data_IF_968108777311
#
_entry.id   IF_968108777311
#
_cell.length_a   1.000
_cell.length_b   1.000
_cell.length_c   1.000
_cell.angle_alpha   90.00
_cell.angle_beta   90.00
_cell.angle_gamma   90.00
#
_symmetry.space_group_name_H-M   'P 1'
#
loop_
_entity.id
_entity.type
_entity.pdbx_description
1 polymer ?
#
# COMPACT_ATOMS: atom_id res chain seq x y z
N UNK A 1 5.51 36.70 5.98
CA UNK A 1 6.26 34.93 6.09
C UNK A 1 5.84 34.10 4.80
N UNK A 2 6.81 34.22 3.85
CA UNK A 2 6.31 32.95 2.91
C UNK A 2 6.49 31.75 3.21
N UNK A 3 7.41 31.82 4.24
CA UNK A 3 7.60 30.17 4.66
C UNK A 3 6.49 29.54 4.69
N UNK A 4 5.08 30.04 5.60
CA UNK A 4 4.19 29.63 5.59
C UNK A 4 3.57 28.82 4.58
N UNK A 5 3.91 29.44 3.55
CA UNK A 5 2.92 28.57 2.19
C UNK A 5 4.04 27.65 1.77
N UNK A 6 4.86 28.04 1.87
CA UNK A 6 6.06 27.10 1.43
C UNK A 6 5.53 25.61 2.48
N UNK A 7 5.92 25.78 3.43
CA UNK A 7 5.30 24.60 4.50
C UNK A 7 4.36 23.81 4.07
N UNK A 8 3.35 24.27 3.46
CA UNK A 8 1.90 23.76 3.37
C UNK A 8 2.63 22.52 1.97
N UNK A 9 3.50 23.47 0.74
CA UNK A 9 3.58 22.71 -0.25
C UNK A 9 4.51 21.70 0.06
N UNK A 10 5.24 21.59 1.14
CA UNK A 10 6.48 20.92 1.30
C UNK A 10 5.75 19.53 2.41
N UNK A 11 4.66 19.50 2.75
CA UNK A 11 3.94 18.81 3.66
C UNK A 11 4.13 17.22 2.42
N UNK A 12 3.83 16.94 1.24
CA UNK A 12 4.14 15.84 1.03
C UNK A 12 5.67 15.44 0.96
N UNK A 13 6.28 16.44 0.73
CA UNK A 13 7.99 16.03 1.03
C UNK A 13 8.01 15.28 2.54
N UNK A 14 7.42 15.81 3.53
CA UNK A 14 7.99 15.59 4.78
C UNK A 14 6.89 14.09 4.92
N UNK A 15 6.03 13.92 4.42
CA UNK A 15 4.97 12.92 4.97
C UNK A 15 6.00 11.42 3.92
N UNK A 16 6.57 12.05 2.59
CA UNK A 16 7.18 10.81 2.20
C UNK A 16 8.49 10.27 2.65
N UNK A 17 9.22 10.89 3.46
CA UNK A 17 10.13 11.16 4.25
C UNK A 17 9.80 10.88 5.50
N UNK A 18 8.92 10.49 6.02
CA UNK A 18 8.24 9.46 7.35
C UNK A 18 8.24 8.33 7.60
N UNK A 19 7.27 8.37 5.94
CA UNK A 19 6.85 7.14 5.54
C UNK A 19 8.24 5.92 5.05
N UNK A 20 9.57 6.84 4.38
CA UNK A 20 10.65 5.93 3.70
C UNK A 20 11.34 5.42 4.89
N UNK A 21 11.46 6.65 6.18
CA UNK A 21 12.01 5.83 7.53
C UNK A 21 11.02 4.67 8.44
N UNK A 22 9.82 4.43 7.99
CA UNK A 22 9.59 3.08 8.34
C UNK A 22 9.15 1.99 7.47
N UNK A 23 9.82 1.90 6.63
CA UNK A 23 10.18 0.88 5.75
C UNK A 23 11.30 0.13 6.02
N UNK A 24 11.19 -1.13 6.49
CA UNK A 24 12.50 -1.88 7.40
C UNK A 24 13.00 -2.59 5.83
N UNK A 25 14.35 -2.44 6.14
CA UNK A 25 15.08 -2.87 4.79
C UNK A 25 14.96 -4.16 4.45
N UNK A 26 14.75 -4.91 5.40
CA UNK A 26 14.63 -6.39 5.22
C UNK A 26 13.27 -6.93 4.43
N UNK A 27 12.62 -5.96 4.26
CA UNK A 27 11.10 -6.23 3.52
C UNK A 27 11.22 -5.48 1.85
N UNK A 28 12.35 -4.97 1.53
CA UNK A 28 12.17 -4.37 0.31
C UNK A 28 13.28 -5.22 -0.94
N UNK A 29 13.66 -6.36 -0.83
CA UNK A 29 14.01 -7.46 -1.34
C UNK A 29 13.15 -8.30 -2.30
N UNK A 30 13.75 -8.68 -3.61
CA UNK A 30 13.19 -9.46 -4.36
C UNK A 30 12.12 -8.94 -5.21
N UNK A 31 11.33 -9.57 -6.03
CA UNK A 31 10.30 -9.30 -7.10
C UNK A 31 8.56 -8.93 -6.53
N UNK A 32 8.22 -8.13 -7.00
CA UNK A 32 6.79 -7.74 -6.38
C UNK A 32 6.25 -8.78 -6.48
N UNK A 33 5.29 -9.29 -5.26
CA UNK A 33 4.40 -10.32 -5.06
C UNK A 33 2.80 -9.77 -4.78
N UNK A 34 1.76 -10.72 -5.56
CA UNK A 34 0.14 -10.24 -4.81
C UNK A 34 0.47 -10.79 -3.21
N UNK A 35 -0.22 -10.10 -2.11
CA UNK A 35 -0.30 -11.00 -1.08
C UNK A 35 -1.86 -10.28 -0.78
N UNK A 36 -2.77 -9.46 -1.60
CA UNK A 36 -3.83 -8.97 -1.17
C UNK A 36 -4.96 -8.41 -2.03
N UNK A 37 -5.94 -8.45 -2.22
CA UNK A 37 -7.02 -7.64 -3.33
C UNK A 37 -7.99 -7.17 -2.76
N UNK A 38 -8.21 -5.42 -3.03
CA UNK A 38 -9.06 -4.80 -2.31
C UNK A 38 -9.89 -4.47 -3.26
N UNK A 39 -11.16 -4.05 -2.35
CA UNK A 39 -11.95 -3.67 -4.19
C UNK A 39 -12.22 -2.23 -4.70
N UNK A 40 -11.84 -2.10 -4.23
CA UNK A 40 -11.50 -0.39 -4.36
C UNK A 40 -10.17 0.61 -3.77
N UNK A 41 -10.14 1.62 -4.67
CA UNK A 41 -9.25 2.20 -3.82
C UNK A 41 -8.97 2.89 -2.50
N UNK A 42 -10.03 2.88 -2.18
CA UNK A 42 -9.82 3.38 -0.57
C UNK A 42 -9.48 2.26 0.75
N UNK A 43 -10.17 1.02 -0.45
CA UNK A 43 -9.61 0.32 0.45
C UNK A 43 -8.00 -0.23 0.40
N UNK A 44 -7.63 -0.38 -0.68
CA UNK A 44 -6.14 -0.42 -1.08
C UNK A 44 -5.08 0.52 -0.28
N UNK A 45 -5.85 2.16 -0.05
CA UNK A 45 -5.30 2.85 0.59
C UNK A 45 -4.98 2.50 2.13
N UNK A 46 -6.36 2.09 2.60
CA UNK A 46 -6.00 1.09 3.87
C UNK A 46 -4.92 0.24 4.10
N UNK A 47 -5.17 -0.78 3.26
CA UNK A 47 -4.33 -2.03 2.97
C UNK A 47 -2.53 -1.87 3.12
N UNK A 48 -2.30 -0.58 2.34
CA UNK A 48 -1.28 0.09 2.07
C UNK A 48 -0.62 0.27 4.05
N UNK A 49 -1.38 1.31 4.37
CA UNK A 49 -1.02 2.07 4.98
C UNK A 49 -0.83 1.05 6.39
N UNK A 50 -1.47 0.24 6.31
CA UNK A 50 -1.37 -1.05 7.61
C UNK A 50 -0.24 -1.83 7.29
N UNK A 51 0.22 -1.73 6.08
CA UNK A 51 1.28 -2.77 5.31
C UNK A 51 2.64 -1.73 5.84
N UNK A 52 2.47 -0.60 5.45
CA UNK A 52 3.58 0.62 5.95
C UNK A 52 3.82 0.57 7.72
N UNK A 53 2.69 0.46 8.34
CA UNK A 53 3.12 0.18 9.91
C UNK A 53 3.96 -1.01 9.99
N UNK A 54 3.52 -1.93 9.73
CA UNK A 54 4.76 -2.85 9.84
C UNK A 54 6.08 -2.66 9.18
N UNK A 55 6.26 -1.49 8.28
CA UNK A 55 8.12 -1.33 7.67
C UNK A 55 7.80 -1.78 6.57
N UNK A 56 6.29 -2.06 5.58
CA UNK A 56 6.85 -2.83 4.78
C UNK A 56 6.14 -2.16 3.23
N UNK A 57 6.80 -1.99 2.40
CA UNK A 57 6.45 -1.17 1.35
C UNK A 57 5.63 -1.55 0.65
N UNK A 58 4.51 -1.07 0.04
CA UNK A 58 3.64 -1.82 -0.84
C UNK A 58 3.45 -1.02 -2.46
N UNK A 59 2.53 -1.67 -3.40
CA UNK A 59 2.00 -0.78 -4.05
C UNK A 59 0.58 -1.27 -5.09
N UNK A 60 -0.42 -0.36 -5.40
CA UNK A 60 -1.33 -1.38 -6.00
C UNK A 60 -1.32 -1.40 -7.39
N UNK A 61 -2.31 -2.33 -7.88
CA UNK A 61 -2.42 -2.74 -9.47
C UNK A 61 -3.54 -2.81 -9.98
N UNK A 62 -3.97 -2.50 -10.80
CA UNK A 62 -4.87 -2.97 -11.03
C UNK A 62 -5.25 -4.32 -11.30
N UNK A 63 -6.73 -5.29 -10.76
CA UNK A 63 -6.81 -6.41 -10.47
C UNK A 63 -7.34 -7.45 -12.34
N UNK A 64 -6.61 -8.19 -12.61
CA UNK A 64 -6.90 -8.72 -13.70
C UNK A 64 -6.12 -8.23 -15.23
N UNK A 65 -5.71 -6.88 -15.33
CA UNK A 65 -4.78 -6.95 -16.11
C UNK A 65 -5.25 -6.64 -17.27
N UNK A 66 -6.69 -6.34 -17.15
CA UNK A 66 -7.42 -5.69 -18.41
C UNK A 66 -6.84 -4.48 -18.67
N UNK A 67 -7.10 -3.49 -19.83
CA UNK A 67 -6.89 -2.08 -20.11
C UNK A 67 -8.51 -1.47 -19.88
N UNK A 68 -8.16 -0.89 -18.64
CA UNK A 68 -9.76 0.00 -18.21
C UNK A 68 -9.55 1.65 -18.14
N UNK A 69 -10.13 1.66 -18.96
CA UNK A 69 -10.39 3.22 -18.91
C UNK A 69 -10.36 3.88 -17.69
N UNK A 70 -9.29 5.48 -17.37
CA UNK A 70 -9.41 5.77 -16.28
C UNK A 70 -10.50 6.27 -15.52
N UNK A 71 -11.13 6.57 -15.69
CA UNK A 71 -12.57 7.18 -15.45
C UNK A 71 -13.31 5.78 -14.80
N UNK A 72 -13.24 4.49 -14.41
CA UNK A 72 -13.33 3.34 -14.43
C UNK A 72 -12.38 3.03 -13.34
N UNK A 73 -11.82 3.80 -12.74
CA UNK A 73 -10.62 3.03 -11.81
C UNK A 73 -10.95 2.80 -10.66
N UNK A 74 -12.70 2.85 -10.12
CA UNK A 74 -12.90 2.23 -9.07
C UNK A 74 -13.05 0.72 -8.71
N UNK A 75 -12.73 0.53 -9.57
CA UNK A 75 -12.54 -1.39 -9.73
C UNK A 75 -11.49 -1.72 -9.13
N UNK A 76 -11.57 -3.30 -8.63
CA UNK A 76 -10.33 -4.17 -7.10
C UNK A 76 -9.04 -3.71 -7.97
N UNK A 77 -8.29 -3.62 -7.00
CA UNK A 77 -6.83 -3.56 -7.20
C UNK A 77 -6.27 -4.57 -6.49
N UNK A 78 -4.89 -4.91 -7.20
CA UNK A 78 -4.26 -5.59 -6.46
C UNK A 78 -2.73 -5.06 -5.11
N UNK A 79 -2.58 -5.67 -4.16
CA UNK A 79 -1.78 -5.14 -3.14
C UNK A 79 -0.66 -5.97 -3.54
N UNK A 80 0.72 -5.11 -3.78
CA UNK A 80 1.80 -5.93 -4.32
C UNK A 80 3.40 -5.69 -3.28
N UNK A 81 3.47 -6.27 -2.95
CA UNK A 81 5.21 -6.08 -1.74
C UNK A 81 6.53 -6.57 -1.94
N UNK A 82 7.24 -6.59 -2.40
CA UNK A 82 8.54 -7.13 -2.25
C UNK A 82 8.36 -8.96 -1.75
N UNK A 83 8.90 -9.71 -2.48
CA UNK A 83 8.63 -11.14 -2.13
C UNK A 83 9.39 -11.00 -0.53
N UNK A 84 10.40 -10.65 -0.27
CA UNK A 84 10.82 -10.70 1.25
C UNK A 84 10.20 -9.96 2.29
N UNK A 85 8.99 -9.05 2.20
CA UNK A 85 8.10 -8.73 3.08
C UNK A 85 6.52 -9.81 2.77
N UNK A 86 6.58 -10.59 2.01
CA UNK A 86 5.14 -11.12 1.62
C UNK A 86 4.81 -11.88 2.32
N UNK A 87 5.33 -12.66 3.44
CA UNK A 87 5.09 -13.20 4.65
C UNK A 87 4.37 -12.40 5.43
N UNK A 88 5.09 -11.37 5.98
CA UNK A 88 4.70 -10.22 7.11
C UNK A 88 3.48 -9.82 6.54
N UNK A 89 3.32 -9.87 5.31
CA UNK A 89 2.39 -8.63 4.77
C UNK A 89 1.18 -9.43 4.88
N UNK A 90 1.21 -11.10 4.73
CA UNK A 90 -0.17 -11.80 4.82
C UNK A 90 -0.30 -11.88 6.27
N UNK A 91 0.67 -11.67 7.36
CA UNK A 91 0.32 -11.67 8.45
C UNK A 91 -0.27 -10.56 9.29
N UNK A 92 -0.15 -9.54 8.71
CA UNK A 92 -0.35 -7.85 9.29
C UNK A 92 -1.84 -7.91 8.61
N UNK A 93 -2.19 -8.93 7.58
CA UNK A 93 -2.87 -8.01 6.59
C UNK A 93 -4.50 -9.26 7.19
N UNK A 94 -3.57 -10.67 7.73
CA UNK A 94 -4.69 -11.41 8.61
C UNK A 94 -5.61 -10.56 9.41
N UNK A 95 -4.81 -9.90 10.25
CA UNK A 95 -5.64 -8.84 11.86
C UNK A 95 -6.69 -7.94 11.26
N UNK A 96 -6.29 -7.15 10.37
CA UNK A 96 -6.94 -6.50 9.72
C UNK A 96 -8.21 -6.73 8.95
N UNK A 97 -8.08 -8.15 8.06
CA UNK A 97 -9.24 -8.78 7.72
C UNK A 97 -9.71 -9.93 8.34
N UNK A 98 -10.77 -10.19 8.53
CA UNK A 98 -11.32 -11.40 8.89
C UNK A 98 -11.35 -12.38 7.59
N UNK A 99 -10.58 -14.04 7.64
CA UNK A 99 -11.02 -14.75 6.76
C UNK A 99 -12.26 -14.81 6.26
N UNK A 100 -12.34 -15.05 5.10
CA UNK A 100 -13.51 -14.91 4.12
C UNK A 100 -14.14 -15.83 4.62
N UNK A 101 -13.74 -16.91 5.06
CA UNK A 101 -14.46 -18.59 5.46
C UNK A 101 -15.33 -18.05 7.03
N UNK A 102 -14.85 -17.10 7.56
CA UNK A 102 -15.84 -16.44 8.72
C UNK A 102 -16.83 -16.18 8.62
N UNK A 103 -17.17 -15.60 7.24
CA UNK A 103 -18.06 -14.61 7.22
C UNK A 103 -19.67 -15.54 7.03
#
# INVERSE_FOLDING_TARGET
>A
MPLVAASREQEPVSDRRRRARKIKPQYTEGPLVKVARASNQPEAELLETLLLEEGIPSMQRRSGGFDVPDFLAAGPRDILVPESGAQAAREALSFARPPAGEG
#
